data_IF_065717725420
#
_entry.id   IF_065717725420
#
_cell.length_a   1.000
_cell.length_b   1.000
_cell.length_c   1.000
_cell.angle_alpha   90.00
_cell.angle_beta   90.00
_cell.angle_gamma   90.00
#
_symmetry.space_group_name_H-M   'P 1'
#
loop_
_entity.id
_entity.type
_entity.pdbx_description
1 polymer ?
#
# COMPACT_ATOMS: atom_id res chain seq x y z
N UNK A 1 -4.20 20.39 19.81
CA UNK A 1 -5.53 20.26 19.69
C UNK A 1 -5.41 20.05 21.08
N UNK A 2 -5.88 20.89 22.51
CA UNK A 2 -6.17 20.85 23.76
C UNK A 2 -7.47 19.89 24.03
N UNK A 3 -8.45 19.36 23.17
CA UNK A 3 -9.71 18.64 23.86
C UNK A 3 -9.80 17.66 22.94
N UNK A 4 -9.92 16.49 23.98
CA UNK A 4 -10.11 15.08 23.25
C UNK A 4 -10.85 14.97 22.15
N UNK A 5 -10.71 14.60 20.76
CA UNK A 5 -11.33 14.17 19.70
C UNK A 5 -11.25 12.25 19.51
N UNK A 6 -12.40 11.96 18.89
CA UNK A 6 -12.53 10.84 18.59
C UNK A 6 -13.05 10.29 17.30
N UNK A 7 -13.38 9.59 16.52
CA UNK A 7 -14.23 9.09 15.82
C UNK A 7 -14.46 7.60 15.29
N UNK A 8 -15.82 8.24 15.05
CA UNK A 8 -17.20 6.88 14.53
C UNK A 8 -16.78 6.71 13.19
N UNK A 9 -16.33 5.70 13.10
CA UNK A 9 -16.86 5.64 11.12
C UNK A 9 -17.89 4.45 10.95
N UNK A 10 -19.09 4.63 10.13
CA UNK A 10 -19.79 4.11 9.54
C UNK A 10 -19.67 3.64 8.34
N UNK A 11 -19.80 1.57 9.14
CA UNK A 11 -19.91 1.14 7.63
C UNK A 11 -20.95 -0.15 7.94
N UNK A 12 -22.04 0.09 7.73
CA UNK A 12 -22.75 -0.41 8.45
C UNK A 12 -23.84 -1.09 6.77
N UNK A 13 -23.91 -0.15 5.81
CA UNK A 13 -24.32 -0.42 4.24
C UNK A 13 -24.07 -1.24 3.76
N UNK A 14 -25.05 -2.51 3.52
CA UNK A 14 -25.33 -3.58 3.14
C UNK A 14 -25.48 -3.65 1.78
N UNK A 15 -24.48 -3.16 0.34
CA UNK A 15 -24.83 -2.94 -0.93
C UNK A 15 -24.72 -4.24 -1.39
N UNK A 16 -26.22 -4.53 -2.43
CA UNK A 16 -26.40 -6.05 -2.68
C UNK A 16 -25.91 -6.12 -3.97
N UNK A 17 -25.77 -4.60 -4.93
CA UNK A 17 -24.94 -4.78 -6.33
C UNK A 17 -23.49 -4.70 -6.21
N UNK A 18 -22.89 -5.04 -5.11
CA UNK A 18 -21.29 -4.85 -5.00
C UNK A 18 -20.81 -6.31 -4.69
N UNK A 19 -21.41 -6.94 -4.13
CA UNK A 19 -20.44 -8.27 -3.61
C UNK A 19 -21.60 -9.58 -4.02
N UNK A 20 -20.67 -10.77 -3.77
CA UNK A 20 -21.34 -11.89 -3.75
C UNK A 20 -20.41 -12.61 -2.24
N UNK A 21 -19.40 -11.92 -2.42
CA UNK A 21 -18.96 -12.13 -0.75
C UNK A 21 -17.79 -11.55 -0.37
N UNK A 22 -17.97 -10.15 -0.82
CA UNK A 22 -17.11 -9.14 -0.04
C UNK A 22 -17.89 -8.07 0.81
N UNK A 23 -17.55 -7.18 2.00
CA UNK A 23 -17.81 -5.90 2.10
C UNK A 23 -17.46 -5.11 0.84
N UNK A 24 -17.92 -3.85 0.90
CA UNK A 24 -17.71 -2.99 -0.23
C UNK A 24 -16.47 -1.95 0.66
N UNK A 25 -16.47 -1.78 2.13
CA UNK A 25 -15.19 -1.27 3.14
C UNK A 25 -13.60 -2.55 2.91
N UNK A 26 -14.06 -3.61 2.76
CA UNK A 26 -13.20 -4.15 2.39
C UNK A 26 -12.36 -4.64 1.18
N UNK A 27 -13.18 -3.62 -0.45
CA UNK A 27 -12.68 -4.26 -1.76
C UNK A 27 -11.36 -2.89 -1.39
N UNK A 28 -10.36 -3.66 -2.14
CA UNK A 28 -8.95 -2.75 -2.11
C UNK A 28 -9.36 -1.94 -3.05
N UNK A 29 -8.67 -0.72 -2.77
CA UNK A 29 -8.16 1.00 -3.54
C UNK A 29 -6.75 1.01 -3.36
N UNK A 30 -6.11 0.45 -4.66
CA UNK A 30 -3.95 0.19 -4.09
C UNK A 30 -3.90 -0.56 -3.78
N UNK A 31 -4.52 -1.75 -3.49
CA UNK A 31 -4.15 -3.03 -2.76
C UNK A 31 -4.78 -2.44 -0.96
N UNK A 32 -5.18 -2.12 -0.90
CA UNK A 32 -5.18 -1.47 1.00
C UNK A 32 -6.74 -1.43 0.99
N UNK A 33 -7.60 -1.96 2.06
CA UNK A 33 -9.13 -1.42 2.16
C UNK A 33 -9.74 -0.24 1.66
N UNK A 34 -10.76 -0.12 1.84
CA UNK A 34 -11.29 1.70 1.61
C UNK A 34 -11.59 1.62 2.89
N UNK A 35 -11.79 0.87 3.85
CA UNK A 35 -11.74 1.68 5.11
C UNK A 35 -10.57 1.97 5.67
N UNK A 36 -9.45 0.73 5.53
CA UNK A 36 -7.92 1.54 5.90
C UNK A 36 -7.85 2.75 5.52
N UNK A 37 -8.34 3.00 4.38
CA UNK A 37 -8.02 4.66 3.30
C UNK A 37 -8.27 5.75 4.55
N UNK A 38 -9.99 5.37 5.35
CA UNK A 38 -10.41 6.39 6.08
C UNK A 38 -9.53 6.39 7.38
N UNK A 39 -9.57 5.09 8.26
CA UNK A 39 -8.71 4.85 9.16
C UNK A 39 -6.94 5.99 9.18
N UNK A 40 -6.47 5.36 7.90
CA UNK A 40 -5.20 6.32 7.50
C UNK A 40 -5.32 7.74 7.52
N UNK A 41 -6.54 8.08 6.88
CA UNK A 41 -6.97 10.10 7.12
C UNK A 41 -7.32 10.46 8.61
N UNK A 42 -7.93 9.83 9.35
CA UNK A 42 -8.48 10.46 10.73
C UNK A 42 -7.20 10.28 11.24
N UNK A 43 -6.18 9.17 10.91
CA UNK A 43 -4.72 9.26 11.66
C UNK A 43 -3.80 10.53 11.22
N UNK A 44 -4.01 10.78 10.21
CA UNK A 44 -3.60 11.78 10.04
C UNK A 44 -3.73 13.24 10.17
N UNK A 45 -5.25 13.12 10.68
CA UNK A 45 -5.71 14.19 11.36
C UNK A 45 -5.25 14.49 12.68
N UNK A 46 -4.73 13.28 12.99
CA UNK A 46 -4.60 13.51 14.83
C UNK A 46 -5.05 12.97 15.77
N UNK A 47 -6.28 12.26 15.34
CA UNK A 47 -7.75 11.34 15.88
C UNK A 47 -6.60 10.01 15.98
N UNK A 48 -6.70 9.67 17.06
CA UNK A 48 -5.80 7.91 17.61
C UNK A 48 -7.29 7.29 17.80
N UNK A 49 -8.23 7.47 18.67
CA UNK A 49 -9.38 7.26 19.17
C UNK A 49 -10.52 6.78 18.13
N UNK A 50 -10.74 5.89 17.51
CA UNK A 50 -11.29 5.32 16.48
C UNK A 50 -12.09 4.31 16.62
N UNK A 51 -13.52 4.44 16.67
CA UNK A 51 -14.46 3.07 16.01
C UNK A 51 -15.02 2.95 14.83
N UNK A 52 -15.25 1.93 14.85
CA UNK A 52 -16.02 1.47 13.57
C UNK A 52 -17.18 0.37 14.04
N UNK A 53 -18.39 1.38 13.16
CA UNK A 53 -19.58 0.35 13.45
C UNK A 53 -20.41 0.09 12.42
N UNK A 54 -19.76 -1.52 12.35
CA UNK A 54 -20.06 -2.31 11.13
C UNK A 54 -21.95 -3.32 11.57
N UNK A 55 -22.05 -3.84 10.28
CA UNK A 55 -23.42 -4.69 10.22
C UNK A 55 -23.06 -5.69 11.22
N UNK A 56 -24.90 -6.17 11.64
CA UNK A 56 -24.31 -7.16 12.32
C UNK A 56 -24.08 -8.54 11.62
N UNK A 57 -24.12 -8.94 10.84
CA UNK A 57 -23.50 -9.92 9.91
C UNK A 57 -21.87 -9.86 9.65
N UNK A 58 -21.37 -8.40 9.98
CA UNK A 58 -20.32 -8.84 9.27
C UNK A 58 -19.11 -9.42 9.80
N UNK A 59 -18.53 -9.88 9.31
CA UNK A 59 -17.32 -10.93 9.48
C UNK A 59 -15.68 -10.63 9.12
N UNK A 60 -15.74 -9.86 8.43
CA UNK A 60 -14.67 -9.03 7.58
C UNK A 60 -13.63 -8.09 7.66
N UNK A 61 -14.78 -6.83 8.32
CA UNK A 61 -14.26 -6.10 8.32
C UNK A 61 -13.77 -5.70 10.15
N UNK A 62 -14.37 -6.10 10.91
CA UNK A 62 -13.83 -6.57 12.41
C UNK A 62 -12.31 -7.18 12.44
N UNK A 63 -12.03 -8.33 12.46
CA UNK A 63 -10.85 -8.84 12.04
C UNK A 63 -9.75 -7.37 11.83
N UNK A 64 -10.01 -7.04 10.64
CA UNK A 64 -9.36 -5.87 9.97
C UNK A 64 -8.54 -4.96 10.77
N UNK A 65 -10.08 -3.92 11.35
CA UNK A 65 -9.86 -2.88 12.18
C UNK A 65 -9.34 -2.85 13.41
N UNK A 66 -9.75 -3.79 13.96
CA UNK A 66 -8.64 -4.48 15.73
C UNK A 66 -7.57 -4.64 15.08
N UNK A 67 -6.75 -5.37 13.73
CA UNK A 67 -5.91 -5.81 13.76
C UNK A 67 -5.06 -3.91 13.64
N UNK A 68 -5.40 -3.14 13.62
CA UNK A 68 -4.87 -1.54 12.54
C UNK A 68 -5.14 -1.05 14.31
N UNK A 69 -5.63 -1.72 15.68
CA UNK A 69 -6.13 -1.10 17.05
C UNK A 69 -7.26 -0.22 17.16
N UNK A 70 -8.72 -0.35 15.92
CA UNK A 70 -9.23 0.35 16.55
C UNK A 70 -10.48 -0.19 16.88
N UNK A 71 -11.44 -0.04 17.90
CA UNK A 71 -12.44 -0.66 18.17
C UNK A 71 -13.61 -0.92 17.15
N UNK A 72 -14.08 -2.36 17.20
CA UNK A 72 -15.49 -2.64 16.14
C UNK A 72 -16.82 -2.85 17.06
N UNK A 73 -17.66 -2.26 16.80
CA UNK A 73 -19.10 -2.37 17.48
C UNK A 73 -19.85 -2.98 16.74
N UNK A 74 -21.28 -3.93 16.40
CA UNK A 74 -21.77 -4.51 15.86
C UNK A 74 -22.79 -3.37 15.81
N UNK A 75 -23.92 -3.14 14.99
CA UNK A 75 -24.96 -1.98 14.78
C UNK A 75 -26.06 -2.50 15.67
N UNK A 76 -26.40 -3.70 16.30
CA UNK A 76 -27.43 -3.76 17.27
C UNK A 76 -26.88 -3.67 18.37
N UNK A 77 -25.24 -3.43 18.85
CA UNK A 77 -24.85 -3.72 20.28
C UNK A 77 -24.73 -2.12 20.41
N UNK A 78 -25.04 -0.90 19.88
CA UNK A 78 -25.09 0.45 19.60
C UNK A 78 -26.60 0.87 19.35
N UNK A 79 -27.61 -0.15 19.26
CA UNK A 79 -28.87 0.16 19.35
C UNK A 79 -29.10 -0.15 20.74
N UNK A 80 -28.75 -1.05 21.43
CA UNK A 80 -28.97 -1.64 22.80
C UNK A 80 -28.36 -0.99 24.01
N UNK A 81 -27.28 -0.64 23.68
CA UNK A 81 -25.65 0.13 24.37
C UNK A 81 -25.39 1.27 23.59
N UNK A 82 -26.08 2.07 23.10
CA UNK A 82 -25.40 3.40 22.51
C UNK A 82 -24.78 4.50 23.58
N UNK A 83 -25.58 4.46 24.47
CA UNK A 83 -25.41 5.21 25.67
C UNK A 83 -23.77 4.82 26.96
N UNK A 84 -23.54 3.93 26.51
CA UNK A 84 -22.46 2.99 27.64
C UNK A 84 -21.32 3.40 26.51
N UNK A 85 -21.56 3.13 25.19
CA UNK A 85 -20.01 3.80 24.27
C UNK A 85 -20.22 4.87 24.32
N UNK A 86 -21.24 5.97 24.23
CA UNK A 86 -21.10 7.02 23.94
C UNK A 86 -20.62 7.95 25.30
N UNK A 87 -20.89 7.19 26.32
CA UNK A 87 -20.44 7.63 27.89
C UNK A 87 -18.94 7.56 27.71
N UNK A 88 -18.22 6.47 27.17
CA UNK A 88 -16.83 6.89 27.24
C UNK A 88 -15.89 7.55 26.39
N UNK A 89 -17.08 8.14 25.19
CA UNK A 89 -16.60 9.24 24.76
C UNK A 89 -17.10 10.72 25.08
N UNK A 90 -17.74 10.40 26.03
CA UNK A 90 -18.64 12.19 26.21
C UNK A 90 -17.60 13.78 26.65
N UNK A 91 -16.36 13.52 26.32
CA UNK A 91 -16.19 14.54 26.20
C UNK A 91 -15.04 15.21 25.21
N UNK A 92 -15.63 16.37 24.78
CA UNK A 92 -14.54 16.98 23.48
C UNK A 92 -15.51 16.74 22.26
N UNK A 93 -15.12 16.59 21.36
CA UNK A 93 -15.29 16.76 19.71
C UNK A 93 -15.41 15.52 19.09
N UNK A 94 -16.55 15.16 18.67
CA UNK A 94 -16.69 13.65 17.93
C UNK A 94 -16.85 13.67 16.26
N UNK A 95 -15.82 13.23 15.70
CA UNK A 95 -15.86 13.16 13.95
C UNK A 95 -16.83 12.02 13.58
N UNK A 96 -17.94 12.26 13.24
CA UNK A 96 -18.33 10.65 12.16
C UNK A 96 -18.46 10.80 10.85
N UNK A 97 -17.58 9.82 10.27
CA UNK A 97 -17.65 9.89 8.88
C UNK A 97 -18.11 7.88 8.55
N UNK A 98 -18.00 8.27 6.69
CA UNK A 98 -18.80 7.39 6.41
C UNK A 98 -17.71 6.34 5.81
N UNK A 99 -17.51 4.97 6.15
CA UNK A 99 -16.18 3.92 5.91
C UNK A 99 -16.35 3.75 4.26
N UNK A 100 -17.00 4.53 3.33
CA UNK A 100 -17.08 3.98 1.61
C UNK A 100 -16.68 5.34 0.96
N UNK A 101 -15.71 6.23 2.00
CA UNK A 101 -15.39 7.46 1.56
C UNK A 101 -13.80 7.61 1.72
N UNK A 102 -13.02 6.80 0.25
CA UNK A 102 -11.44 6.75 0.78
C UNK A 102 -10.86 8.27 0.43
N UNK A 103 -11.74 9.33 0.02
CA UNK A 103 -10.70 10.64 -0.07
C UNK A 103 -10.79 11.97 1.07
N UNK A 104 -11.53 10.94 1.92
CA UNK A 104 -11.28 12.40 3.37
C UNK A 104 -10.04 13.22 3.22
N UNK A 105 -10.03 14.33 3.67
CA UNK A 105 -9.19 15.08 3.28
C UNK A 105 -8.73 15.72 4.92
N UNK A 106 -7.41 15.12 5.17
CA UNK A 106 -7.12 15.42 6.99
C UNK A 106 -7.02 16.65 7.00
N UNK A 107 -6.59 17.44 6.48
CA UNK A 107 -6.46 19.13 6.70
C UNK A 107 -8.09 19.96 6.69
N UNK A 108 -9.20 19.53 5.35
CA UNK A 108 -10.04 19.64 5.68
C UNK A 108 -10.77 19.29 6.62
N UNK A 109 -10.49 18.12 7.38
CA UNK A 109 -11.17 17.91 8.77
C UNK A 109 -10.56 18.63 9.84
N UNK A 110 -9.53 18.33 9.64
CA UNK A 110 -8.97 19.82 11.04
C UNK A 110 -8.90 21.32 10.72
N UNK A 111 -9.38 21.74 9.58
CA UNK A 111 -10.00 23.39 9.78
C UNK A 111 -11.56 23.01 9.85
N UNK A 112 -12.42 21.96 10.00
CA UNK A 112 -13.92 21.87 9.95
C UNK A 112 -13.66 21.90 10.87
N UNK A 113 -12.75 20.80 12.48
CA UNK A 113 -13.14 21.12 13.22
C UNK A 113 -12.49 22.36 14.16
N UNK A 114 -11.57 23.17 13.93
CA UNK A 114 -11.22 24.77 14.25
C UNK A 114 -12.65 25.74 14.34
N UNK A 115 -13.20 25.57 13.16
CA UNK A 115 -14.84 26.22 12.42
C UNK A 115 -15.59 25.65 13.51
N UNK A 116 -15.29 24.14 13.65
CA UNK A 116 -16.72 24.41 14.65
C UNK A 116 -16.06 24.43 16.26
N UNK A 117 -15.22 24.59 17.01
CA UNK A 117 -14.80 25.39 17.84
C UNK A 117 -14.43 26.65 17.93
N UNK A 118 -14.36 27.47 17.20
CA UNK A 118 -14.51 28.93 17.14
C UNK A 118 -15.72 29.41 17.03
N UNK A 119 -16.61 29.11 16.36
CA UNK A 119 -17.91 29.23 16.20
C UNK A 119 -19.13 28.70 17.64
N UNK A 120 -18.57 27.35 18.43
CA UNK A 120 -19.12 27.37 19.24
C UNK A 120 -20.41 26.02 18.37
N UNK A 121 -20.19 26.14 17.44
CA UNK A 121 -21.18 24.73 16.79
C UNK A 121 -21.42 23.92 17.79
N UNK A 122 -22.40 23.14 17.88
CA UNK A 122 -23.32 21.91 18.40
C UNK A 122 -23.02 20.81 17.21
N UNK A 123 -22.96 20.81 15.67
CA UNK A 123 -22.47 20.16 14.61
C UNK A 123 -22.20 20.97 13.59
N UNK A 124 -20.97 20.06 13.07
CA UNK A 124 -20.72 21.01 11.61
C UNK A 124 -20.30 19.75 10.60
N UNK A 125 -21.22 20.06 9.46
CA UNK A 125 -21.09 19.50 8.20
C UNK A 125 -19.96 19.68 7.18
N UNK A 126 -19.07 19.10 6.87
CA UNK A 126 -17.98 18.90 5.48
C UNK A 126 -19.03 19.19 4.69
N UNK A 127 -18.99 20.14 3.46
CA UNK A 127 -19.84 20.61 2.33
C UNK A 127 -18.55 20.42 1.46
N UNK A 128 -19.12 20.64 -0.14
CA UNK A 128 -18.94 20.59 -0.99
C UNK A 128 -19.47 21.07 -2.18
N UNK A 129 -19.32 21.98 -3.16
CA UNK A 129 -20.12 21.90 -4.49
C UNK A 129 -19.83 20.78 -5.41
N UNK A 130 -21.07 19.88 -6.25
CA UNK A 130 -20.75 19.07 -7.13
C UNK A 130 -21.26 19.33 -8.50
N UNK A 131 -21.23 18.99 -9.69
CA UNK A 131 -21.85 19.40 -10.61
C UNK A 131 -23.22 18.09 -11.27
N UNK A 132 -22.69 17.07 -10.54
CA UNK A 132 -24.39 15.95 -10.42
C UNK A 132 -24.29 15.36 -9.27
N UNK A 133 -25.53 16.29 -8.33
CA UNK A 133 -25.54 16.33 -7.05
C UNK A 133 -26.70 14.89 -6.65
N UNK A 134 -26.87 14.00 -7.67
CA UNK A 134 -27.40 12.74 -7.34
C UNK A 134 -26.82 11.71 -6.84
N UNK A 135 -27.76 11.44 -5.85
CA UNK A 135 -27.49 10.36 -4.20
C UNK A 135 -27.12 10.87 -3.31
N UNK A 136 -26.38 11.95 -3.11
CA UNK A 136 -25.52 13.07 -2.11
C UNK A 136 -26.77 13.59 -1.23
N UNK A 137 -26.38 13.96 0.13
CA UNK A 137 -27.72 14.89 0.68
C UNK A 137 -27.73 15.88 0.76
N UNK A 138 -28.50 16.84 0.42
CA UNK A 138 -28.31 18.72 0.44
C UNK A 138 -28.36 19.23 1.28
N UNK A 139 -27.93 20.37 0.99
CA UNK A 139 -27.21 21.10 2.03
C UNK A 139 -27.80 22.23 1.70
N UNK A 140 -29.32 22.97 2.80
CA UNK A 140 -30.08 23.84 2.26
C UNK A 140 -30.05 25.02 3.16
N UNK A 141 -30.13 26.10 2.42
CA UNK A 141 -29.52 27.46 3.23
C UNK A 141 -30.60 28.75 2.83
N UNK A 142 -30.77 29.06 3.60
CA UNK A 142 -32.01 30.33 3.98
C UNK A 142 -31.49 31.42 2.83
N UNK A 143 -32.61 32.56 2.93
CA UNK A 143 -31.83 33.43 2.12
C UNK A 143 -30.97 34.17 2.28
N UNK A 144 -30.54 34.66 3.71
CA UNK A 144 -29.39 35.34 4.23
C UNK A 144 -28.22 34.14 4.19
N UNK A 145 -28.10 33.14 3.29
CA UNK A 145 -27.06 32.07 3.54
C UNK A 145 -26.75 31.40 4.98
N UNK A 146 -27.38 31.55 5.47
CA UNK A 146 -27.53 30.69 6.61
C UNK A 146 -28.30 29.02 6.85
N UNK A 147 -27.77 28.07 7.36
CA UNK A 147 -27.76 26.86 7.24
C UNK A 147 -28.95 26.31 8.10
N UNK A 148 -30.03 26.05 7.00
CA UNK A 148 -31.13 25.41 7.74
C UNK A 148 -31.70 24.11 7.62
N UNK A 149 -30.89 23.00 7.02
CA UNK A 149 -30.92 21.34 7.50
C UNK A 149 -30.16 20.83 6.04
N UNK A 150 -30.17 19.53 6.23
CA UNK A 150 -29.38 18.56 5.13
C UNK A 150 -30.58 17.46 5.10
N UNK A 151 -30.84 17.40 3.67
CA UNK A 151 -31.60 16.31 3.39
C UNK A 151 -31.17 15.73 2.49
N UNK A 152 -31.74 14.10 2.66
CA UNK A 152 -31.41 13.18 1.68
C UNK A 152 -32.15 13.54 0.16
N UNK A 153 -31.08 12.73 -0.45
CA UNK A 153 -31.72 12.83 -2.00
C UNK A 153 -32.76 12.41 -2.26
N UNK A 154 -33.62 10.95 -0.74
CA UNK A 154 -34.92 10.41 -1.36
C UNK A 154 -36.26 11.19 -0.79
N UNK A 155 -35.58 11.97 0.27
CA UNK A 155 -36.93 13.07 0.65
C UNK A 155 -36.11 14.59 0.42
N UNK A 156 -35.61 15.03 -0.86
CA UNK A 156 -35.43 16.35 -1.06
C UNK A 156 -36.73 16.32 -2.44
N UNK A 157 -37.32 18.08 -2.41
CA UNK A 157 -38.51 17.90 -2.92
C UNK A 157 -37.89 18.43 -4.64
N UNK A 158 -38.53 18.96 -5.31
CA UNK A 158 -37.87 18.89 -6.35
C UNK A 158 -37.10 20.32 -6.56
N UNK A 159 -37.08 21.22 -5.73
CA UNK A 159 -36.38 22.49 -6.15
C UNK A 159 -34.68 21.90 -5.08
N UNK A 160 -35.16 21.75 -3.81
CA UNK A 160 -33.97 21.14 -3.63
C UNK A 160 -33.09 20.00 -3.86
N UNK A 161 -33.60 19.13 -5.13
CA UNK A 161 -32.37 18.06 -5.30
C UNK A 161 -31.75 18.69 -6.66
N UNK A 162 -32.15 20.62 -7.03
CA UNK A 162 -31.53 21.19 -7.95
C UNK A 162 -29.92 21.72 -7.45
N UNK A 163 -29.93 22.02 -5.87
CA UNK A 163 -28.74 21.87 -4.79
C UNK A 163 -27.76 21.67 -5.13
N UNK A 164 -26.64 22.24 -5.24
CA UNK A 164 -25.41 21.37 -5.85
C UNK A 164 -24.18 21.38 -4.74
N UNK A 165 -24.61 22.13 -3.89
CA UNK A 165 -24.01 22.09 -2.26
C UNK A 165 -24.12 20.85 -1.94
N UNK A 166 -23.19 19.91 -1.56
CA UNK A 166 -23.86 18.26 -0.62
C UNK A 166 -22.54 18.11 0.67
N UNK A 167 -23.20 17.22 1.81
CA UNK A 167 -22.75 16.93 2.49
C UNK A 167 -21.54 15.47 2.14
N UNK A 168 -20.51 15.84 2.35
CA UNK A 168 -19.69 14.73 2.34
C UNK A 168 -19.84 13.43 2.85
N UNK A 169 -20.95 13.57 3.99
CA UNK A 169 -20.79 12.49 5.34
C UNK A 169 -19.73 12.31 6.09
N UNK A 170 -19.34 13.65 6.22
CA UNK A 170 -18.49 13.96 7.28
C UNK A 170 -19.05 14.84 8.42
N UNK A 171 -18.90 14.78 9.80
CA UNK A 171 -19.95 15.38 10.97
C UNK A 171 -18.88 15.62 11.65
N UNK A 172 -18.39 16.94 12.45
CA UNK A 172 -18.39 17.03 14.02
C UNK A 172 -19.14 17.53 14.89
N UNK A 173 -19.73 16.81 15.77
CA UNK A 173 -20.09 16.87 16.58
C UNK A 173 -19.56 17.16 17.94
N UNK A 174 -20.65 18.28 19.32
CA UNK A 174 -20.10 18.06 20.44
C UNK A 174 -20.75 16.73 20.81
N UNK A 175 -19.95 16.21 21.68
CA UNK A 175 -20.23 14.99 22.05
C UNK A 175 -21.59 14.58 23.06
N UNK A 176 -21.86 15.71 23.81
CA UNK A 176 -23.13 15.60 24.40
C UNK A 176 -24.26 15.83 23.51
N UNK A 177 -24.05 16.65 22.63
CA UNK A 177 -25.28 16.39 21.75
C UNK A 177 -25.36 15.91 20.78
N UNK A 178 -24.79 15.22 20.34
CA UNK A 178 -24.24 13.74 19.74
C UNK A 178 -25.30 13.11 20.66
N UNK A 179 -25.01 12.55 21.93
CA UNK A 179 -25.42 11.54 23.24
C UNK A 179 -27.15 11.84 22.75
N UNK A 180 -27.14 13.02 22.92
CA UNK A 180 -28.57 13.49 23.09
C UNK A 180 -29.65 13.24 22.40
N UNK A 181 -29.07 13.37 20.79
CA UNK A 181 -29.88 13.61 20.04
C UNK A 181 -30.11 11.71 19.47
N UNK A 182 -28.54 11.15 19.73
CA UNK A 182 -29.07 9.74 19.69
C UNK A 182 -30.28 9.28 20.66
N UNK A 183 -30.13 9.46 21.76
CA UNK A 183 -31.06 8.76 23.00
C UNK A 183 -32.66 9.19 22.52
N UNK A 184 -32.89 9.85 21.43
CA UNK A 184 -34.26 10.56 20.80
C UNK A 184 -34.65 9.67 20.02
N UNK A 185 -33.56 9.56 18.88
CA UNK A 185 -33.21 8.40 17.25
C UNK A 185 -33.40 7.28 18.29
N UNK A 186 -34.56 6.51 18.38
CA UNK A 186 -34.79 5.15 18.70
C UNK A 186 -33.76 4.29 17.51
N UNK A 187 -33.11 4.58 16.78
CA UNK A 187 -32.44 3.45 15.51
C UNK A 187 -31.46 4.21 15.13
N UNK A 188 -30.23 3.51 15.19
CA UNK A 188 -29.06 3.97 14.60
C UNK A 188 -28.92 3.66 13.14
N UNK A 189 -29.62 3.87 12.25
CA UNK A 189 -29.93 3.46 10.65
C UNK A 189 -29.03 4.79 9.67
N UNK A 190 -28.95 4.07 8.38
CA UNK A 190 -27.62 5.08 7.64
C UNK A 190 -28.32 6.41 7.45
N UNK A 191 -29.63 6.28 7.63
CA UNK A 191 -29.91 8.18 8.34
C UNK A 191 -29.80 8.97 9.35
N UNK A 192 -29.06 8.14 10.55
CA UNK A 192 -29.49 8.20 11.88
C UNK A 192 -28.58 10.19 11.61
N UNK A 193 -27.40 10.18 11.34
CA UNK A 193 -26.63 11.16 11.64
C UNK A 193 -26.93 12.23 10.89
N UNK A 194 -28.41 11.94 9.79
CA UNK A 194 -29.01 13.56 8.95
C UNK A 194 -29.62 13.69 10.16
N UNK A 195 -30.30 12.77 10.44
CA UNK A 195 -31.69 12.88 11.77
C UNK A 195 -31.05 13.49 12.72
N UNK A 196 -30.01 12.82 13.36
CA UNK A 196 -29.67 13.50 14.42
C UNK A 196 -29.20 15.15 14.30
N UNK A 197 -28.31 15.70 13.02
CA UNK A 197 -28.12 16.66 12.56
C UNK A 197 -29.32 17.71 12.58
N UNK A 198 -30.39 16.98 11.97
CA UNK A 198 -31.58 17.76 11.79
C UNK A 198 -32.52 17.80 13.49
N UNK A 199 -32.32 17.01 14.38
CA UNK A 199 -32.88 17.43 15.57
C UNK A 199 -32.35 18.27 16.05
N UNK A 200 -30.85 18.48 16.16
CA UNK A 200 -30.13 19.14 17.04
C UNK A 200 -30.11 20.69 16.24
N UNK A 201 -30.27 21.39 15.24
CA UNK A 201 -31.49 22.04 14.82
C UNK A 201 -32.66 22.12 14.93
N UNK A 202 -33.60 21.48 15.08
CA UNK A 202 -35.20 21.48 15.31
C UNK A 202 -35.27 22.02 17.00
N UNK A 203 -34.04 21.63 18.15
CA UNK A 203 -33.82 22.15 19.38
C UNK A 203 -33.26 22.98 19.65
N UNK A 204 -32.95 24.30 18.24
CA UNK A 204 -32.26 25.45 18.14
C UNK A 204 -30.55 25.37 18.38
N UNK A 205 -29.82 24.50 18.43
CA UNK A 205 -28.79 23.67 18.08
C UNK A 205 -27.87 24.46 17.16
N UNK A 206 -27.02 24.92 17.38
CA UNK A 206 -26.02 26.26 16.55
C UNK A 206 -25.58 25.21 15.70
N UNK A 207 -25.91 25.08 14.39
CA UNK A 207 -25.34 24.51 13.17
C UNK A 207 -24.01 25.35 12.06
N UNK A 208 -23.11 24.44 11.88
CA UNK A 208 -22.53 24.96 10.77
C UNK A 208 -22.23 24.07 9.93
N UNK A 209 -21.39 24.86 8.59
CA UNK A 209 -20.74 23.92 7.44
C UNK A 209 -19.69 24.99 7.07
N UNK A 210 -18.95 23.78 6.76
CA UNK A 210 -17.35 23.86 6.29
C UNK A 210 -17.09 23.45 5.21
N UNK A 211 -17.23 24.27 4.10
CA UNK A 211 -16.68 24.47 2.99
C UNK A 211 -15.73 24.18 2.37
N UNK A 212 -15.37 22.79 2.08
CA UNK A 212 -14.72 22.61 0.84
C UNK A 212 -14.15 22.18 -0.32
N UNK A 213 -13.29 23.09 -0.79
CA UNK A 213 -13.19 23.31 -2.52
C UNK A 213 -12.69 22.26 -3.03
N UNK A 214 -12.63 21.15 -3.06
CA UNK A 214 -12.28 19.46 -3.59
C UNK A 214 -13.74 18.96 -3.32
N UNK A 215 -14.06 18.72 -4.58
CA UNK A 215 -15.19 17.72 -5.03
C UNK A 215 -14.72 16.01 -4.45
N UNK A 216 -13.66 15.73 -4.21
CA UNK A 216 -13.36 14.79 -4.16
C UNK A 216 -13.35 13.96 -2.53
N UNK A 217 -13.71 14.59 -1.98
CA UNK A 217 -14.00 14.40 -0.76
C UNK A 217 -15.80 13.58 -0.23
N UNK A 218 -16.36 13.58 -1.66
CA UNK A 218 -18.06 12.89 -1.56
C UNK A 218 -17.84 11.57 -2.19
N UNK A 219 -16.65 11.62 -3.12
CA UNK A 219 -16.43 10.32 -3.90
C UNK A 219 -16.66 8.65 -2.82
N UNK A 220 -17.46 8.08 -3.48
CA UNK A 220 -17.92 6.78 -2.55
C UNK A 220 -17.59 5.37 -3.31
N UNK A 221 -17.40 4.72 -3.06
CA UNK A 221 -17.32 2.99 -3.72
C UNK A 221 -18.83 2.70 -3.54
N UNK A 222 -20.00 3.11 -4.44
CA UNK A 222 -20.83 2.63 -4.16
C UNK A 222 -21.56 1.36 -5.30
N UNK A 223 -20.73 0.90 -6.66
CA UNK A 223 -20.79 -0.34 -6.84
C UNK A 223 -19.03 -0.78 -7.61
N UNK A 224 -18.77 -1.47 -8.60
CA UNK A 224 -17.44 -1.76 -9.62
C UNK A 224 -17.38 -0.38 -10.38
N UNK A 225 -17.97 -0.09 -10.86
CA UNK A 225 -17.80 0.72 -12.05
C UNK A 225 -17.22 2.21 -11.02
N UNK A 226 -17.74 2.68 -10.01
CA UNK A 226 -17.39 3.71 -9.25
C UNK A 226 -15.95 3.17 -8.45
N UNK A 227 -15.91 2.06 -7.99
CA UNK A 227 -14.68 1.59 -7.49
C UNK A 227 -13.43 1.49 -8.73
N UNK A 228 -13.83 1.47 -9.76
CA UNK A 228 -12.52 1.44 -11.01
C UNK A 228 -12.54 2.94 -11.03
N UNK A 229 -13.10 3.81 -10.84
CA UNK A 229 -13.01 5.24 -10.93
C UNK A 229 -12.42 5.67 -9.65
N UNK A 230 -12.86 5.43 -8.30
CA UNK A 230 -11.68 5.49 -7.50
C UNK A 230 -10.52 4.92 -7.26
N UNK A 231 -9.85 4.17 -7.90
CA UNK A 231 -8.66 3.35 -8.52
C UNK A 231 -7.67 4.34 -9.31
N UNK A 232 -8.37 4.44 -10.38
CA UNK A 232 -7.80 5.76 -11.31
C UNK A 232 -7.11 6.52 -10.49
N UNK A 233 -8.66 6.90 -9.74
CA UNK A 233 -8.05 9.02 -8.92
C UNK A 233 -6.97 8.38 -7.69
N UNK A 234 -6.83 7.52 -6.99
CA UNK A 234 -6.09 7.19 -6.14
C UNK A 234 -4.49 6.68 -6.29
N UNK A 235 -4.79 6.31 -7.77
CA UNK A 235 -3.18 6.08 -8.51
C UNK A 235 -2.36 7.44 -8.80
N UNK A 236 -3.44 8.22 -9.60
CA UNK A 236 -3.56 9.70 -10.06
C UNK A 236 -2.97 10.64 -8.56
N UNK A 237 -3.43 10.41 -7.73
CA UNK A 237 -3.40 11.17 -6.90
C UNK A 237 -1.45 10.34 -5.84
N UNK A 238 -1.54 9.51 -5.88
CA UNK A 238 -0.15 8.97 -5.56
C UNK A 238 1.10 9.11 -6.24
N UNK A 239 0.49 9.30 -7.37
CA UNK A 239 1.64 9.65 -8.80
C UNK A 239 2.28 10.91 -8.48
N UNK A 240 1.23 11.96 -8.07
CA UNK A 240 1.10 13.45 -8.23
C UNK A 240 1.62 13.84 -6.93
N UNK A 241 1.75 13.00 -5.59
CA UNK A 241 1.96 12.90 -4.52
C UNK A 241 4.02 13.15 -5.20
N UNK A 242 3.79 11.90 -5.25
CA UNK A 242 5.45 11.57 -5.18
C UNK A 242 6.01 12.68 -6.61
N UNK A 243 5.79 13.31 -7.44
CA UNK A 243 6.32 14.39 -8.57
C UNK A 243 6.44 15.81 -7.26
N UNK A 244 5.59 16.08 -6.85
CA UNK A 244 5.45 17.02 -6.06
C UNK A 244 6.51 16.94 -5.25
N UNK A 245 6.79 15.62 -4.23
CA UNK A 245 8.24 15.26 -3.41
C UNK A 245 9.33 14.91 -4.12
N UNK A 246 9.31 15.75 -5.74
CA UNK A 246 10.50 15.48 -6.90
C UNK A 246 10.79 14.39 -7.39
N UNK A 247 9.88 13.19 -7.54
CA UNK A 247 10.13 12.26 -8.36
C UNK A 247 9.82 12.38 -9.74
N UNK A 248 10.68 12.12 -10.52
CA UNK A 248 10.28 12.22 -12.07
C UNK A 248 9.66 10.72 -12.29
N UNK A 249 8.54 11.19 -12.77
CA UNK A 249 7.89 9.97 -13.75
C UNK A 249 7.32 10.57 -14.98
N UNK A 250 8.17 10.09 -16.07
CA UNK A 250 8.04 11.09 -17.40
C UNK A 250 6.48 10.29 -18.35
N UNK A 251 6.64 9.14 -17.54
CA UNK A 251 4.91 8.63 -18.63
C UNK A 251 4.27 7.79 -17.55
N UNK A 252 3.61 8.05 -16.92
CA UNK A 252 2.41 6.87 -16.26
C UNK A 252 2.28 6.06 -16.16
N UNK A 253 1.73 5.58 -18.05
CA UNK A 253 1.23 4.02 -17.82
C UNK A 253 1.97 3.07 -17.13
N UNK A 254 0.81 2.13 -16.53
CA UNK A 254 1.20 1.58 -15.86
C UNK A 254 1.61 1.49 -14.90
N UNK A 255 2.70 2.58 -14.53
CA UNK A 255 2.69 3.08 -13.35
C UNK A 255 1.88 2.87 -12.03
N UNK A 256 1.90 2.22 -10.85
CA UNK A 256 0.80 2.06 -9.85
C UNK A 256 2.03 2.06 -8.81
N UNK A 257 1.58 3.06 -7.58
CA UNK A 257 2.41 3.33 -6.47
C UNK A 257 1.70 3.41 -5.26
N UNK A 258 1.62 2.47 -4.40
CA UNK A 258 0.49 2.33 -3.20
C UNK A 258 0.85 3.51 -2.30
N UNK A 259 0.24 3.57 -1.08
CA UNK A 259 0.18 4.82 -0.31
C UNK A 259 1.20 4.78 0.31
N UNK A 260 1.69 3.47 0.77
CA UNK A 260 3.18 3.14 1.68
C UNK A 260 4.05 3.50 1.54
N UNK A 261 3.95 3.48 -0.23
CA UNK A 261 5.84 3.74 -0.77
C UNK A 261 6.37 5.11 -0.65
N UNK A 262 7.79 4.88 0.13
CA UNK A 262 8.37 6.26 0.15
C UNK A 262 9.92 6.58 -1.17
N UNK A 263 10.04 7.06 -1.76
CA UNK A 263 10.59 7.21 -2.95
C UNK A 263 11.61 8.93 -2.21
N UNK A 264 12.82 8.80 -2.80
CA UNK A 264 13.53 9.58 -1.95
C UNK A 264 13.95 10.83 -3.84
N UNK A 265 14.05 11.59 -3.32
CA UNK A 265 14.40 13.01 -4.86
C UNK A 265 15.31 12.88 -5.64
N UNK A 266 14.60 12.90 -6.61
CA UNK A 266 15.85 12.63 -7.79
C UNK A 266 15.56 11.57 -8.60
N UNK A 267 14.75 10.47 -8.00
CA UNK A 267 14.91 9.31 -8.59
C UNK A 267 13.79 9.08 -9.95
N UNK A 268 14.53 8.55 -11.03
CA UNK A 268 13.48 8.55 -11.84
C UNK A 268 12.70 6.77 -12.01
N UNK A 269 10.89 6.81 -12.08
CA UNK A 269 10.33 5.94 -12.16
C UNK A 269 9.96 5.76 -13.39
N UNK A 270 9.92 4.57 -14.38
CA UNK A 270 9.65 4.44 -15.72
C UNK A 270 8.01 3.76 -15.82
N UNK A 271 7.40 3.45 -16.66
CA UNK A 271 6.31 2.66 -16.91
C UNK A 271 6.86 1.65 -17.22
N UNK A 272 5.13 1.03 -16.22
CA UNK A 272 5.25 -0.51 -15.92
C UNK A 272 5.28 -0.78 -14.34
N UNK A 273 6.31 0.04 -13.72
CA UNK A 273 6.79 -0.01 -12.52
C UNK A 273 5.52 -0.41 -11.30
N UNK A 274 5.75 -0.83 -10.81
CA UNK A 274 4.58 -1.32 -9.49
C UNK A 274 5.41 -1.47 -8.17
N UNK A 275 4.93 -0.36 -8.00
CA UNK A 275 5.56 -0.40 -5.90
C UNK A 275 4.82 -0.70 -5.20
N UNK A 276 4.47 -1.73 -4.13
CA UNK A 276 3.31 -1.99 -3.57
C UNK A 276 4.33 -2.47 -2.25
N UNK A 277 2.99 -2.16 -0.88
CA UNK A 277 3.36 -2.86 0.62
C UNK A 277 4.15 -1.66 0.91
N UNK A 278 5.21 -2.32 1.94
CA UNK A 278 6.21 -1.44 2.83
C UNK A 278 7.46 -0.99 1.87
N UNK A 279 7.42 0.05 0.38
CA UNK A 279 8.50 0.14 -0.11
C UNK A 279 9.49 1.07 0.47
N UNK A 280 10.83 1.46 0.16
CA UNK A 280 11.24 2.84 0.42
C UNK A 280 12.55 2.79 -0.32
N UNK A 281 12.96 3.67 -1.62
CA UNK A 281 13.39 3.92 -2.59
C UNK A 281 14.35 5.00 -2.13
N UNK A 282 15.55 4.93 -2.40
CA UNK A 282 16.57 5.94 -2.04
C UNK A 282 16.49 7.02 -2.81
N UNK A 283 17.88 8.02 -3.11
CA UNK A 283 17.60 9.09 -4.30
C UNK A 283 18.37 8.77 -5.15
N UNK A 284 18.08 9.55 -6.16
CA UNK A 284 19.01 9.34 -7.79
C UNK A 284 18.55 8.24 -8.55
N UNK A 285 17.96 7.07 -8.01
CA UNK A 285 17.40 6.00 -8.08
C UNK A 285 16.69 5.80 -10.10
N UNK A 286 17.04 4.78 -10.29
CA UNK A 286 16.64 4.55 -11.48
C UNK A 286 15.83 3.14 -11.80
N UNK A 287 14.22 3.30 -12.26
CA UNK A 287 13.82 2.30 -11.71
C UNK A 287 12.37 2.20 -12.64
N UNK A 288 12.12 0.75 -13.19
CA UNK A 288 11.85 0.25 -14.58
C UNK A 288 12.35 0.37 -15.93
N UNK A 289 12.08 0.11 -17.12
CA UNK A 289 10.59 -0.23 -17.25
C UNK A 289 10.48 -1.46 -16.94
N UNK A 290 9.03 -1.81 -16.25
CA UNK A 290 8.20 -3.03 -15.95
C UNK A 290 8.59 -3.84 -14.82
N UNK A 291 9.01 -2.98 -13.54
CA UNK A 291 9.93 -3.51 -12.28
C UNK A 291 9.09 -3.59 -11.36
N UNK A 292 8.38 -4.79 -10.48
CA UNK A 292 8.08 -4.97 -9.47
C UNK A 292 8.90 -4.69 -8.06
N UNK A 293 8.32 -3.92 -7.71
CA UNK A 293 9.30 -4.15 -6.19
C UNK A 293 8.09 -4.29 -4.97
N UNK A 294 7.96 -5.18 -3.86
CA UNK A 294 7.27 -5.20 -2.95
C UNK A 294 8.10 -5.27 -1.31
N UNK A 295 7.29 -4.74 -0.27
CA UNK A 295 8.10 -5.22 0.70
C UNK A 295 9.58 -5.28 0.65
N UNK A 296 9.73 -4.10 0.07
CA UNK A 296 11.43 -3.99 -0.06
C UNK A 296 12.13 -2.87 0.04
N UNK A 297 13.20 -2.92 0.33
CA UNK A 297 14.41 -1.17 0.68
C UNK A 297 15.69 -1.24 -0.55
N UNK A 298 15.31 -0.35 -1.17
CA UNK A 298 16.55 -0.08 -2.18
C UNK A 298 16.90 1.53 -1.68
N UNK A 299 18.76 1.21 -1.44
CA UNK A 299 19.48 2.42 -1.55
C UNK A 299 19.69 3.27 -2.10
N UNK A 300 20.30 4.01 -2.59
CA UNK A 300 20.64 5.46 -3.25
C UNK A 300 21.47 4.92 -4.48
N UNK A 301 21.40 5.77 -5.63
CA UNK A 301 22.02 5.71 -7.07
C UNK A 301 21.42 4.42 -7.57
N UNK A 302 20.44 3.39 -7.20
CA UNK A 302 20.56 2.35 -7.85
C UNK A 302 19.68 2.15 -9.24
N UNK A 303 19.94 1.43 -9.83
CA UNK A 303 19.09 0.65 -11.53
C UNK A 303 18.53 -0.31 -11.08
N UNK A 304 17.52 -0.84 -11.37
CA UNK A 304 16.65 -1.70 -11.38
C UNK A 304 15.75 -1.54 -12.82
N UNK A 305 16.18 -2.92 -13.82
CA UNK A 305 15.98 -2.54 -15.04
C UNK A 305 15.24 -3.85 -15.08
N UNK A 306 13.69 -4.13 -15.76
CA UNK A 306 12.79 -4.87 -15.76
C UNK A 306 12.81 -6.00 -14.96
N UNK A 307 12.73 -5.72 -13.30
CA UNK A 307 13.33 -6.88 -11.86
C UNK A 307 12.47 -7.17 -11.33
N UNK A 308 11.83 -7.98 -10.74
CA UNK A 308 11.43 -8.13 -9.80
C UNK A 308 12.22 -8.58 -8.11
N UNK A 309 11.75 -7.51 -7.36
CA UNK A 309 11.97 -7.52 -5.89
C UNK A 309 10.88 -7.82 -4.47
N UNK A 310 11.54 -8.60 -4.20
CA UNK A 310 10.59 -9.03 -3.02
C UNK A 310 11.28 -9.67 -1.92
N UNK A 311 10.40 -8.56 -0.37
CA UNK A 311 10.90 -8.62 0.55
C UNK A 311 12.53 -9.14 0.82
N UNK A 312 13.03 -7.70 0.42
CA UNK A 312 14.54 -8.08 0.00
C UNK A 312 15.23 -6.66 0.41
N UNK A 313 16.47 -6.06 0.25
CA UNK A 313 17.17 -5.35 0.40
C UNK A 313 18.07 -5.12 -0.51
N UNK A 314 18.29 -4.25 -1.18
CA UNK A 314 19.00 -3.89 -2.19
C UNK A 314 20.23 -2.81 -2.23
N UNK A 315 21.47 -2.60 -1.28
CA UNK A 315 22.21 -1.05 -1.19
C UNK A 315 22.26 -0.75 -2.01
N UNK A 316 23.66 0.59 -1.96
CA UNK A 316 23.50 1.63 -2.90
C UNK A 316 23.99 1.15 -4.36
N UNK A 317 24.41 1.87 -4.80
CA UNK A 317 24.91 2.19 -6.63
C UNK A 317 24.49 0.58 -7.15
N UNK A 318 23.67 0.04 -6.76
CA UNK A 318 23.71 -1.15 -7.84
C UNK A 318 22.71 -1.49 -9.16
N UNK A 319 23.29 -1.65 -9.80
CA UNK A 319 22.92 -2.10 -11.05
C UNK A 319 22.13 -3.65 -11.50
N UNK A 320 20.78 -3.24 -11.73
CA UNK A 320 20.73 -5.19 -11.53
C UNK A 320 19.24 -4.65 -12.41
N UNK A 321 19.69 -6.17 -13.20
CA UNK A 321 18.57 -6.28 -14.62
C UNK A 321 19.12 -6.51 -15.79
N UNK A 322 18.53 -6.27 -17.44
CA UNK A 322 17.17 -6.66 -17.35
C UNK A 322 16.90 -8.02 -16.97
N UNK A 323 15.52 -8.71 -16.31
CA UNK A 323 15.21 -9.72 -16.13
C UNK A 323 15.58 -10.99 -14.97
N UNK A 324 16.29 -9.73 -14.00
CA UNK A 324 16.76 -10.16 -12.54
C UNK A 324 15.69 -10.65 -11.46
N UNK A 325 15.68 -11.45 -10.58
CA UNK A 325 14.64 -12.37 -9.81
C UNK A 325 14.99 -12.01 -8.35
N UNK A 326 14.84 -11.09 -7.61
CA UNK A 326 15.61 -11.15 -6.46
C UNK A 326 14.02 -11.49 -5.37
N UNK A 327 14.36 -13.02 -4.49
CA UNK A 327 13.53 -13.65 -3.89
C UNK A 327 13.88 -12.68 -2.35
N UNK A 328 12.35 -13.41 -1.59
CA UNK A 328 12.59 -12.88 -0.51
C UNK A 328 13.77 -13.52 0.50
N UNK A 329 14.19 -12.33 1.57
CA UNK A 329 15.44 -12.70 2.50
C UNK A 329 16.46 -12.75 1.63
N UNK A 330 16.61 -11.58 1.09
CA UNK A 330 17.69 -11.43 0.18
C UNK A 330 18.72 -10.48 0.58
N UNK A 331 20.25 -9.70 0.20
CA UNK A 331 20.24 -8.72 0.59
C UNK A 331 21.65 -8.67 -0.40
N UNK A 332 21.36 -7.71 -1.32
CA UNK A 332 22.17 -7.30 -2.18
C UNK A 332 22.90 -6.43 -2.00
N UNK A 333 24.53 -5.89 -1.64
CA UNK A 333 25.29 -5.33 -1.35
C UNK A 333 25.68 -4.13 -2.00
N UNK A 334 26.38 -3.22 -1.43
CA UNK A 334 26.86 -2.02 -2.05
C UNK A 334 27.33 -2.28 -3.87
N UNK A 335 26.84 -1.82 -4.64
CA UNK A 335 27.65 -1.53 -5.99
C UNK A 335 27.70 -2.94 -6.32
N UNK A 336 27.10 -3.77 -6.43
CA UNK A 336 26.58 -5.13 -6.74
C UNK A 336 25.77 -5.01 -8.24
N UNK A 337 26.45 -5.65 -9.14
CA UNK A 337 25.61 -6.25 -10.36
C UNK A 337 25.09 -7.42 -10.84
N UNK A 338 24.02 -7.60 -10.27
CA UNK A 338 23.08 -8.68 -11.37
C UNK A 338 22.98 -8.33 -12.57
N UNK A 339 23.12 -9.06 -13.47
CA UNK A 339 22.87 -8.96 -14.78
C UNK A 339 21.47 -9.92 -15.32
N UNK A 340 21.60 -9.90 -16.89
CA UNK A 340 20.13 -10.53 -17.44
C UNK A 340 20.16 -12.12 -16.51
N UNK A 341 18.63 -12.35 -16.65
CA UNK A 341 18.09 -14.03 -15.61
C UNK A 341 19.35 -14.63 -14.72
N UNK A 342 18.93 -13.44 -14.04
CA UNK A 342 19.88 -14.20 -12.86
C UNK A 342 18.72 -14.05 -11.49
N UNK A 343 18.94 -15.33 -11.16
CA UNK A 343 17.39 -15.41 -9.71
C UNK A 343 18.50 -15.56 -8.25
N UNK A 344 18.26 -14.36 -7.38
CA UNK A 344 18.77 -14.58 -5.94
C UNK A 344 17.55 -14.46 -5.03
N UNK A 345 18.08 -16.02 -4.56
CA UNK A 345 16.61 -16.58 -3.24
C UNK A 345 17.85 -16.76 -1.64
N UNK A 346 17.07 -15.93 -1.01
CA UNK A 346 17.87 -16.51 0.56
C UNK A 346 19.28 -16.51 0.90
N UNK A 347 19.67 -15.31 0.13
CA UNK A 347 21.30 -15.08 0.30
C UNK A 347 21.43 -13.75 0.13
N UNK A 348 22.96 -13.39 0.64
CA UNK A 348 23.30 -12.25 0.79
C UNK A 348 24.81 -12.29 -0.39
N UNK A 349 24.86 -10.95 -0.69
CA UNK A 349 25.86 -10.92 -1.98
C UNK A 349 26.44 -9.37 -1.13
N UNK A 350 27.80 -9.48 -1.41
CA UNK A 350 28.46 -8.42 -0.59
C UNK A 350 28.93 -7.75 -2.06
N UNK A 351 29.35 -6.55 -1.06
CA UNK A 351 30.00 -5.24 -2.35
C UNK A 351 30.82 -5.77 -3.43
N UNK A 352 30.74 -5.26 -4.20
CA UNK A 352 31.23 -5.25 -5.88
C UNK A 352 31.41 -6.30 -6.39
N UNK A 353 30.27 -7.18 -6.03
CA UNK A 353 30.50 -8.40 -6.92
C UNK A 353 29.19 -8.60 -8.06
N UNK A 354 29.63 -9.69 -8.95
CA UNK A 354 29.35 -9.17 -10.39
C UNK A 354 28.67 -10.44 -10.85
N UNK A 355 27.13 -10.84 -11.01
CA UNK A 355 26.81 -11.87 -11.63
C UNK A 355 26.17 -11.30 -12.65
N UNK A 356 26.49 -11.77 -13.38
CA UNK A 356 26.17 -10.82 -14.82
C UNK A 356 25.58 -11.78 -15.58
N UNK A 357 24.93 -12.76 -15.58
CA UNK A 357 24.41 -13.43 -16.91
C UNK A 357 23.93 -15.17 -16.03
N UNK A 358 22.56 -14.79 -16.52
CA UNK A 358 21.80 -16.83 -16.56
C UNK A 358 22.67 -17.65 -14.91
N UNK A 359 22.06 -16.81 -13.82
CA UNK A 359 22.62 -17.80 -13.32
C UNK A 359 22.17 -17.56 -12.10
N UNK A 360 22.06 -18.74 -11.04
CA UNK A 360 20.74 -19.46 -9.86
C UNK A 360 21.80 -19.08 -8.75
N UNK A 361 21.80 -18.04 -7.22
CA UNK A 361 22.37 -17.89 -6.31
C UNK A 361 21.02 -18.19 -5.03
N UNK A 362 21.02 -19.54 -4.51
CA UNK A 362 20.26 -19.67 -3.66
C UNK A 362 20.63 -20.06 -2.35
N UNK A 363 20.46 -19.43 -1.20
CA UNK A 363 21.12 -19.97 0.12
C UNK A 363 22.12 -20.06 0.46
N UNK A 364 22.99 -18.69 -0.09
CA UNK A 364 24.74 -18.53 -0.23
C UNK A 364 24.63 -17.59 0.27
N UNK A 365 25.90 -17.39 0.71
CA UNK A 365 27.01 -16.36 1.59
C UNK A 365 27.90 -16.25 0.32
N UNK A 366 27.87 -14.68 0.15
CA UNK A 366 28.85 -14.32 -1.24
C UNK A 366 29.47 -13.39 -0.67
N UNK A 367 30.42 -13.25 -0.63
CA UNK A 367 31.74 -12.07 0.15
C UNK A 367 32.25 -10.87 -1.60
N UNK A 368 33.03 -9.94 -0.96
CA UNK A 368 33.31 -8.82 -1.92
C UNK A 368 33.79 -9.40 -3.17
N UNK A 369 33.55 -8.51 -4.09
CA UNK A 369 34.09 -9.11 -5.31
C UNK A 369 34.34 -9.81 -6.47
N UNK A 370 33.33 -11.04 -5.90
CA UNK A 370 33.60 -12.13 -6.66
C UNK A 370 32.40 -11.99 -7.71
N UNK A 371 33.54 -12.55 -8.79
CA UNK A 371 32.75 -13.05 -9.90
C UNK A 371 32.07 -13.95 -10.14
N UNK A 372 31.37 -14.52 -11.15
CA UNK A 372 30.74 -15.37 -11.43
C UNK A 372 30.00 -15.58 -12.75
N UNK A 373 31.22 -16.29 -13.19
CA UNK A 373 30.73 -16.95 -14.45
C UNK A 373 29.35 -17.46 -15.42
N UNK A 374 28.93 -16.93 -16.30
CA UNK A 374 27.51 -17.68 -16.66
C UNK A 374 26.69 -19.00 -16.45
N UNK A 375 25.92 -19.21 -16.36
CA UNK A 375 25.32 -20.96 -15.93
C UNK A 375 25.71 -21.35 -14.68
N UNK A 376 26.01 -20.53 -13.76
CA UNK A 376 26.80 -20.98 -12.39
C UNK A 376 25.18 -21.10 -11.40
N UNK A 377 25.17 -22.24 -10.47
CA UNK A 377 24.01 -22.63 -10.21
C UNK A 377 24.91 -23.30 -8.69
N UNK A 378 24.36 -22.57 -7.59
CA UNK A 378 24.43 -23.04 -6.03
C UNK A 378 23.17 -24.31 -6.01
N UNK A 379 23.72 -25.55 -5.91
CA UNK A 379 22.73 -27.00 -5.42
C UNK A 379 22.59 -26.86 -4.42
N UNK A 380 21.47 -26.23 -3.86
CA UNK A 380 21.17 -25.92 -2.12
C UNK A 380 20.38 -26.76 -1.88
N UNK A 381 19.67 -27.72 -2.39
CA UNK A 381 18.54 -28.33 -1.83
C UNK A 381 18.85 -30.28 -2.55
N UNK A 382 18.67 -30.87 -1.84
CA UNK A 382 19.47 -32.22 -1.64
C UNK A 382 18.08 -33.30 -1.50
N UNK A 383 16.91 -32.99 -1.75
CA UNK A 383 15.55 -33.79 -1.73
C UNK A 383 15.22 -33.76 -0.39
N UNK A 384 15.61 -33.17 0.94
CA UNK A 384 15.12 -33.34 1.98
C UNK A 384 15.37 -32.00 2.77
N UNK A 385 17.07 -31.71 2.48
CA UNK A 385 17.51 -30.38 3.36
C UNK A 385 17.54 -29.31 2.74
N UNK A 386 17.80 -28.00 2.80
CA UNK A 386 18.22 -27.15 2.39
C UNK A 386 19.78 -26.70 3.11
N UNK A 387 20.99 -26.57 2.15
CA UNK A 387 21.97 -26.43 2.87
C UNK A 387 22.71 -25.30 1.97
N UNK A 388 23.39 -24.14 2.99
CA UNK A 388 24.13 -23.00 1.94
C UNK A 388 26.13 -22.86 1.51
N UNK A 389 26.13 -22.64 0.30
CA UNK A 389 27.22 -22.30 -0.11
C UNK A 389 27.64 -21.44 0.15
N UNK A 390 29.03 -21.40 0.97
CA UNK A 390 30.10 -19.91 0.96
C UNK A 390 31.05 -19.81 -0.07
N UNK A 391 30.90 -18.58 -0.67
CA UNK A 391 32.17 -18.12 -1.55
C UNK A 391 32.67 -17.00 -0.89
N UNK A 392 33.95 -16.78 -0.65
CA UNK A 392 34.84 -15.49 0.02
C UNK A 392 35.27 -14.84 -0.78
N UNK A 393 35.48 -13.97 -0.51
CA UNK A 393 36.07 -12.58 -0.86
C UNK A 393 37.28 -12.71 -2.05
N UNK A 394 36.68 -12.06 -3.44
CA UNK A 394 37.99 -11.87 -4.50
C UNK A 394 37.87 -13.54 -5.28
N UNK A 395 36.79 -14.74 -5.24
CA UNK A 395 36.69 -15.25 -5.92
C UNK A 395 36.27 -15.58 -6.74
N UNK A 396 36.84 -16.33 -7.97
CA UNK A 396 36.70 -16.41 -9.21
C UNK A 396 35.79 -17.94 -9.40
N UNK A 397 34.43 -17.46 -9.94
CA UNK A 397 33.65 -18.70 -10.27
C UNK A 397 33.43 -18.97 -12.29
N UNK A 398 34.11 -20.25 -12.13
CA UNK A 398 33.79 -20.24 -13.81
C UNK A 398 32.86 -20.46 -14.27
N UNK A 399 32.52 -20.38 -15.18
CA UNK A 399 30.90 -20.81 -15.90
C UNK A 399 30.21 -21.73 -15.99
N UNK A 400 29.30 -21.75 -15.73
CA UNK A 400 28.51 -23.14 -16.15
C UNK A 400 29.01 -24.42 -14.62
N UNK A 401 29.56 -23.55 -13.39
CA UNK A 401 30.19 -24.15 -12.11
C UNK A 401 28.79 -25.08 -12.08
N UNK A 402 28.95 -25.91 -11.02
CA UNK A 402 27.69 -26.50 -9.70
C UNK A 402 28.27 -26.46 -9.00
N UNK A 403 27.63 -25.63 -7.62
CA UNK A 403 29.01 -25.60 -6.39
C UNK A 403 26.93 -26.65 -5.67
N UNK A 404 27.76 -27.74 -5.23
CA UNK A 404 27.16 -28.73 -4.32
C UNK A 404 26.68 -28.22 -2.82
N UNK A 405 25.63 -27.56 -2.38
CA UNK A 405 25.76 -27.63 -0.68
C UNK A 405 26.01 -28.75 0.12
N UNK A 406 26.49 -28.88 1.27
CA UNK A 406 27.57 -27.21 1.84
C UNK A 406 28.49 -27.45 1.11
N UNK A 407 29.31 -26.83 0.69
CA UNK A 407 30.71 -26.05 0.05
C UNK A 407 30.88 -24.82 0.40
N UNK A 408 32.40 -24.22 0.47
CA UNK A 408 33.10 -23.25 0.45
C UNK A 408 33.99 -23.07 -0.47
N UNK A 409 33.78 -22.38 -1.36
CA UNK A 409 35.05 -22.14 -1.77
C UNK A 409 35.93 -20.25 -1.41
N UNK A 410 37.37 -20.51 -1.13
CA UNK A 410 37.99 -19.64 -0.25
C UNK A 410 37.75 -18.31 -1.20
N UNK A 411 38.89 -17.96 -0.07
CA UNK A 411 39.18 -16.16 -0.86
C UNK A 411 40.43 -16.23 -2.01
N UNK A 412 39.99 -15.72 -3.06
CA UNK A 412 40.94 -15.73 -4.29
C UNK A 412 41.12 -16.74 -4.62
N UNK A 413 40.28 -18.19 -4.69
CA UNK A 413 40.10 -19.48 -5.13
C UNK A 413 39.28 -19.01 -6.21
N UNK A 414 39.31 -20.15 -7.32
CA UNK A 414 38.86 -20.47 -8.80
C UNK A 414 38.31 -21.42 -9.25
N UNK A 415 37.25 -21.06 -9.50
CA UNK A 415 36.42 -22.83 -9.95
C UNK A 415 36.69 -22.94 -11.64
N UNK A 416 37.12 -23.96 -12.36
CA UNK A 416 37.70 -24.26 -13.29
C UNK A 416 35.71 -24.27 -14.48
N UNK A 417 35.80 -23.62 -15.13
CA UNK A 417 34.34 -23.55 -15.71
C UNK A 417 34.03 -25.08 -16.23
N UNK A 418 33.16 -25.33 -16.22
CA UNK A 418 31.99 -26.76 -16.39
C UNK A 418 32.71 -27.45 -14.91
N UNK A 419 32.97 -27.32 -14.09
CA UNK A 419 33.08 -27.76 -12.79
C UNK A 419 31.82 -28.33 -11.61
N UNK A 420 31.58 -29.80 -11.45
CA UNK A 420 30.71 -29.90 -10.27
C UNK A 420 31.71 -29.87 -9.33
N UNK A 421 31.39 -28.91 -7.93
CA UNK A 421 32.34 -28.86 -6.85
C UNK A 421 31.34 -29.28 -6.04
N UNK A 422 31.87 -30.17 -5.30
CA UNK A 422 31.39 -30.96 -4.31
C UNK A 422 31.97 -31.25 -2.27
N UNK A 423 33.54 -30.59 -3.24
CA UNK A 423 33.89 -30.38 -1.37
C UNK A 423 34.83 -28.73 -1.77
N UNK A 424 35.10 -28.49 -0.15
CA UNK A 424 35.67 -27.06 0.08
C UNK A 424 36.99 -26.70 -1.37
N UNK A 425 37.03 -25.42 -1.91
CA UNK A 425 38.13 -25.49 -2.65
C UNK A 425 39.11 -24.00 -1.60
N UNK A 426 40.43 -24.65 -0.90
CA UNK A 426 40.83 -23.92 -0.63
C UNK A 426 41.43 -22.30 -1.31
N UNK A 427 42.02 -21.26 -0.26
CA UNK A 427 41.89 -19.96 -0.45
C UNK A 427 42.76 -19.92 -1.70
N UNK A 428 43.02 -19.22 -2.44
CA UNK A 428 43.97 -19.20 -4.03
C UNK A 428 44.16 -20.12 -4.72
N UNK A 429 43.28 -21.25 -4.68
CA UNK A 429 43.37 -22.67 -5.71
C UNK A 429 42.33 -22.45 -6.09
N UNK A 430 43.02 -23.75 -7.17
CA UNK A 430 41.84 -23.76 -8.50
C UNK A 430 41.15 -25.20 -7.96
N UNK A 431 40.16 -25.39 -7.97
CA UNK A 431 39.36 -26.14 -7.95
C UNK A 431 38.84 -26.90 -9.91
N UNK A 432 39.06 -27.84 -9.95
CA UNK A 432 38.80 -28.46 -11.14
C UNK A 432 37.96 -29.72 -10.96
N UNK A 433 36.52 -30.07 -11.50
CA UNK A 433 35.83 -31.12 -11.18
C UNK A 433 34.65 -31.86 -12.10
N UNK A 434 35.63 -31.68 -13.41
CA UNK A 434 35.50 -32.14 -14.57
C UNK A 434 35.99 -33.23 -15.58
N UNK A 435 35.98 -34.33 -16.61
CA UNK A 435 36.47 -34.85 -17.15
C UNK A 435 37.27 -34.27 -18.15
N UNK A 436 38.29 -34.80 -18.61
CA UNK A 436 39.78 -34.24 -19.27
C UNK A 436 38.91 -34.67 -20.88
N UNK A 437 39.12 -33.57 -21.88
CA UNK A 437 38.82 -33.52 -22.93
C UNK A 437 39.36 -34.85 -24.04
N UNK A 438 38.57 -35.52 -24.36
CA UNK A 438 38.84 -36.16 -25.28
C UNK A 438 38.69 -35.78 -27.19
N UNK A 439 39.28 -35.57 -27.65
CA UNK A 439 39.15 -35.59 -29.16
C UNK A 439 39.32 -36.91 -30.12
N UNK A 440 37.91 -37.32 -30.61
CA UNK A 440 37.86 -38.28 -31.41
C UNK A 440 37.79 -37.80 -32.68
N UNK A 441 39.48 -38.19 -33.35
CA UNK A 441 39.66 -38.15 -35.23
C UNK A 441 38.49 -38.65 -35.51
N UNK A 442 38.23 -37.84 -37.03
CA UNK A 442 37.22 -38.55 -38.29
C UNK A 442 35.80 -39.16 -37.84
N UNK A 443 35.14 -38.61 -36.47
CA UNK A 443 33.77 -38.65 -36.02
C UNK A 443 32.91 -38.37 -37.03
N UNK A 444 33.08 -37.20 -37.81
CA UNK A 444 31.67 -36.93 -38.46
C UNK A 444 32.14 -37.71 -40.26
N UNK A 445 33.41 -38.62 -40.48
CA UNK A 445 33.58 -38.58 -41.96
C UNK A 445 32.90 -40.16 -42.02
N UNK A 446 33.08 -40.97 -40.74
CA UNK A 446 32.20 -42.47 -40.86
C UNK A 446 30.59 -42.50 -40.60
N UNK A 447 29.70 -40.69 -40.57
CA UNK A 447 28.38 -41.18 -40.89
C UNK A 447 28.06 -41.39 -41.88
N UNK A 448 28.90 -40.52 -43.22
CA UNK A 448 28.79 -40.98 -44.71
C UNK A 448 29.01 -42.21 -45.42
N UNK A 449 29.12 -43.34 -44.82
CA UNK A 449 29.76 -44.57 -45.06
C UNK A 449 28.61 -45.80 -44.51
N UNK A 450 27.31 -45.19 -44.01
CA UNK A 450 26.35 -46.29 -43.71
C UNK A 450 25.24 -45.69 -44.38
#
# INVERSE_FOLDING_TARGET
>A
MSEKCAAVILATEENPSVTTYRSIYMMNLLSKPIVGWVITALRRCGIEDISVVVSDNDVTITPYVELLGCASYKRKQIENESIDFMKKHCEGNILVVRGDAPFIDPIVLRNALLEHENNGNEVTVVSTQVDVPFGYSRIVRGDSGELLSVVEEKHAAADEKKIREVSSGSYWFDAIMLLRSLETCVKFHKDAVDNAVNEIVAFGGKFGAYYADSPDIVLRASNRRRLLTLNEKARKNEILRHIEAGVDIPCVDGVMIESDVEIGVGTTILPGTILRGKVKIGKGCKIGPNTLIENSTVGDNVILNETQCYQSTVKNGCNIGPFAHIRPNSVVGDCVHLGNFVEVKNSSIDTGTKVSHLTYVGDSDVGKHVNFGCGTVTVNYTGRAKFRTKIMDDAFIGCNTNLVAPVTVGAGAYTAAGSTITEDVPDSSLGIARARQVNKLGWRINKDNE
#
